data_IF_532974280856
#
_entry.id   IF_532974280856
#
_cell.length_a   1.000
_cell.length_b   1.000
_cell.length_c   1.000
_cell.angle_alpha   90.00
_cell.angle_beta   90.00
_cell.angle_gamma   90.00
#
_symmetry.space_group_name_H-M   'P 1'
#
loop_
_entity.id
_entity.type
_entity.pdbx_description
1 polymer ?
#
# COMPACT_ATOMS: atom_id res chain seq x y z
N UNK A 1 23.13 -33.83 -23.36
CA UNK A 1 22.71 -34.39 -22.16
C UNK A 1 21.05 -35.21 -22.47
N UNK A 2 20.67 -36.02 -22.23
CA UNK A 2 19.43 -36.73 -22.08
C UNK A 2 18.50 -36.16 -21.24
N UNK A 3 17.26 -36.20 -21.66
CA UNK A 3 16.07 -35.38 -20.29
C UNK A 3 16.28 -36.59 -19.08
N UNK A 4 16.49 -37.76 -19.33
CA UNK A 4 17.04 -38.52 -17.88
C UNK A 4 17.75 -38.23 -17.38
N UNK A 5 18.84 -37.71 -17.81
CA UNK A 5 20.09 -37.51 -17.20
C UNK A 5 20.22 -36.48 -16.92
N UNK A 6 19.37 -35.12 -17.24
CA UNK A 6 18.59 -33.78 -16.31
C UNK A 6 18.17 -34.32 -14.94
N UNK A 7 17.09 -34.65 -15.10
CA UNK A 7 16.53 -35.05 -14.09
C UNK A 7 17.15 -36.15 -13.23
N UNK A 8 17.92 -37.41 -13.68
CA UNK A 8 18.54 -37.55 -12.35
C UNK A 8 19.90 -36.54 -11.92
N UNK A 9 20.10 -36.09 -12.54
CA UNK A 9 21.32 -34.82 -11.62
C UNK A 9 20.81 -33.74 -10.76
N UNK A 10 19.50 -33.38 -11.17
CA UNK A 10 19.09 -32.70 -10.68
C UNK A 10 18.06 -33.07 -9.19
N UNK A 11 17.73 -34.69 -9.11
CA UNK A 11 16.99 -35.13 -8.32
C UNK A 11 18.44 -35.75 -7.15
N UNK A 12 19.22 -36.10 -7.88
CA UNK A 12 20.70 -36.11 -7.08
C UNK A 12 21.01 -35.24 -5.94
N UNK A 13 21.28 -33.97 -6.55
CA UNK A 13 21.53 -32.25 -5.92
C UNK A 13 20.55 -32.09 -4.92
N UNK A 14 19.51 -32.70 -5.09
CA UNK A 14 17.98 -32.25 -4.05
C UNK A 14 17.93 -33.46 -3.16
N UNK A 15 18.57 -34.69 -3.31
CA UNK A 15 18.75 -35.82 -2.13
C UNK A 15 20.24 -35.50 -1.44
N UNK A 16 21.07 -34.54 -1.90
CA UNK A 16 22.44 -34.36 -1.24
C UNK A 16 22.25 -33.09 -0.67
N UNK A 17 21.34 -32.18 -1.16
CA UNK A 17 21.04 -30.79 0.14
C UNK A 17 19.47 -30.35 -0.19
N UNK A 18 19.26 -30.03 0.84
CA UNK A 18 17.53 -30.09 1.53
C UNK A 18 17.60 -28.53 1.22
N UNK A 19 18.33 -27.65 1.19
CA UNK A 19 18.26 -26.00 0.80
C UNK A 19 17.90 -26.18 -0.91
N UNK A 20 18.69 -26.86 -1.65
CA UNK A 20 18.19 -27.17 -2.45
C UNK A 20 16.62 -27.51 -2.69
N UNK A 21 16.35 -28.06 -2.02
CA UNK A 21 14.44 -28.14 -2.30
C UNK A 21 13.81 -26.54 -2.26
N UNK A 22 14.30 -25.83 -0.86
CA UNK A 22 13.89 -24.44 -0.84
C UNK A 22 13.91 -23.31 -2.65
N UNK A 23 15.71 -23.59 -2.70
CA UNK A 23 15.69 -23.22 -4.10
C UNK A 23 14.78 -22.89 -5.21
N UNK A 24 14.60 -24.62 -5.36
CA UNK A 24 13.88 -24.91 -6.52
C UNK A 24 12.51 -24.91 -6.47
N UNK A 25 11.62 -24.96 -5.39
CA UNK A 25 10.44 -24.14 -4.83
C UNK A 25 10.07 -23.02 -5.08
N UNK A 26 11.16 -21.84 -4.68
CA UNK A 26 11.61 -20.36 -5.71
C UNK A 26 11.22 -20.40 -6.71
N UNK A 27 11.95 -21.55 -7.45
CA UNK A 27 11.83 -21.48 -8.82
C UNK A 27 10.71 -21.51 -9.42
N UNK A 28 9.89 -21.94 -9.19
CA UNK A 28 8.51 -22.02 -9.60
C UNK A 28 8.02 -20.95 -8.84
N UNK A 29 7.69 -20.22 -8.05
CA UNK A 29 7.18 -19.49 -7.44
C UNK A 29 7.34 -18.20 -8.28
N UNK A 30 8.77 -18.16 -8.10
CA UNK A 30 8.70 -16.85 -8.93
C UNK A 30 8.62 -16.72 -10.29
N UNK A 31 8.11 -17.82 -11.26
CA UNK A 31 7.87 -17.60 -12.47
C UNK A 31 8.63 -16.75 -13.64
N UNK A 32 9.66 -17.16 -13.37
CA UNK A 32 10.69 -16.48 -14.47
C UNK A 32 11.27 -14.89 -13.84
N UNK A 33 10.90 -14.65 -12.93
CA UNK A 33 11.44 -13.42 -11.70
C UNK A 33 12.52 -13.80 -10.99
N UNK A 34 13.40 -15.12 -11.67
CA UNK A 34 14.20 -15.80 -10.80
C UNK A 34 16.17 -15.07 -11.31
N UNK A 35 15.94 -13.69 -10.86
CA UNK A 35 17.52 -13.16 -10.66
C UNK A 35 18.50 -13.83 -9.43
N UNK A 36 19.49 -13.09 -9.59
CA UNK A 36 20.54 -13.64 -8.17
C UNK A 36 20.09 -13.32 -7.01
N UNK A 37 19.77 -11.95 -7.17
CA UNK A 37 19.10 -11.17 -6.55
C UNK A 37 18.10 -11.68 -5.66
N UNK A 38 16.90 -11.58 -5.91
CA UNK A 38 15.46 -12.61 -5.78
C UNK A 38 16.02 -13.47 -5.43
N UNK A 39 16.76 -14.22 -5.35
CA UNK A 39 17.12 -15.68 -5.19
C UNK A 39 17.51 -16.19 -3.83
N UNK A 40 18.60 -15.18 -3.58
CA UNK A 40 19.54 -15.09 -2.68
C UNK A 40 18.24 -14.20 -1.45
N UNK A 41 18.03 -13.11 -1.78
CA UNK A 41 17.27 -12.55 -0.61
C UNK A 41 16.45 -13.92 0.06
N UNK A 42 15.75 -14.23 -0.92
CA UNK A 42 14.53 -15.01 -0.53
C UNK A 42 15.22 -16.63 0.50
N UNK A 43 16.25 -17.16 -0.67
CA UNK A 43 16.86 -18.06 0.57
C UNK A 43 17.65 -17.19 2.16
N UNK A 44 18.16 -16.30 2.16
CA UNK A 44 18.85 -16.02 3.20
C UNK A 44 17.67 -15.27 4.51
N UNK A 45 16.67 -14.88 3.93
CA UNK A 45 16.04 -14.41 4.71
C UNK A 45 15.51 -16.22 5.62
N UNK A 46 14.95 -17.31 4.67
CA UNK A 46 14.21 -18.21 5.00
C UNK A 46 15.37 -19.20 5.96
N UNK A 47 16.94 -19.31 5.51
CA UNK A 47 17.84 -20.63 5.82
C UNK A 47 19.00 -19.95 6.62
N UNK A 48 19.01 -18.40 6.64
CA UNK A 48 20.41 -17.88 7.27
C UNK A 48 21.40 -17.96 6.46
N UNK A 49 20.99 -18.53 5.16
CA UNK A 49 22.85 -19.22 4.37
C UNK A 49 23.05 -18.63 3.16
N UNK A 50 23.09 -17.17 2.72
CA UNK A 50 23.13 -16.42 1.89
C UNK A 50 24.13 -16.82 0.65
N UNK A 51 25.86 -17.51 1.24
CA UNK A 51 26.81 -17.76 0.37
C UNK A 51 26.52 -19.28 -0.02
N UNK A 52 25.65 -19.97 0.21
CA UNK A 52 25.10 -21.10 0.03
C UNK A 52 24.53 -21.13 -1.21
N UNK A 53 23.55 -20.24 -1.18
CA UNK A 53 22.67 -19.60 -2.16
C UNK A 53 23.43 -19.64 -3.86
N UNK A 54 24.44 -18.81 -4.20
CA UNK A 54 25.28 -18.56 -4.57
C UNK A 54 26.07 -19.62 -5.00
N UNK A 55 26.34 -20.27 -4.40
CA UNK A 55 27.19 -21.88 -4.92
C UNK A 55 26.29 -22.83 -5.53
N UNK A 56 25.36 -22.91 -4.86
CA UNK A 56 24.06 -23.47 -5.59
C UNK A 56 23.72 -23.13 -6.84
N UNK A 57 23.58 -22.47 -7.32
CA UNK A 57 23.33 -21.35 -8.17
C UNK A 57 24.41 -21.29 -9.43
N UNK A 58 25.80 -21.53 -8.88
CA UNK A 58 26.65 -22.02 -9.55
C UNK A 58 27.09 -23.19 -9.98
N UNK A 59 26.47 -24.29 -9.17
CA UNK A 59 26.93 -25.71 -9.17
C UNK A 59 25.42 -26.10 -10.17
N UNK A 60 24.37 -25.41 -10.14
CA UNK A 60 23.36 -25.86 -11.05
C UNK A 60 23.80 -25.30 -12.49
N UNK A 61 24.28 -24.15 -12.65
CA UNK A 61 24.94 -23.91 -14.15
C UNK A 61 25.86 -24.77 -14.44
N UNK A 62 27.09 -24.88 -13.56
CA UNK A 62 28.15 -26.06 -13.77
C UNK A 62 27.56 -26.87 -14.63
N UNK A 63 26.56 -27.67 -13.75
CA UNK A 63 25.25 -29.02 -13.93
C UNK A 63 24.65 -28.52 -15.32
N UNK A 64 24.60 -27.63 -15.94
CA UNK A 64 24.04 -27.52 -17.11
C UNK A 64 22.50 -27.38 -16.67
N UNK A 65 22.01 -27.39 -15.59
CA UNK A 65 20.83 -27.42 -15.25
C UNK A 65 20.26 -25.89 -15.53
N UNK A 66 20.94 -25.56 -15.05
CA UNK A 66 20.53 -23.57 -15.42
C UNK A 66 21.00 -22.98 -16.56
N UNK A 67 20.44 -21.84 -17.11
CA UNK A 67 21.70 -20.66 -18.05
C UNK A 67 20.83 -19.62 -17.59
N UNK A 68 21.49 -18.00 -17.70
CA UNK A 68 20.96 -16.97 -17.82
C UNK A 68 20.05 -16.36 -18.88
N UNK A 69 19.47 -15.63 -18.29
CA UNK A 69 18.62 -14.75 -19.51
C UNK A 69 19.06 -13.31 -19.69
N UNK A 70 18.57 -13.16 -20.55
CA UNK A 70 18.60 -11.95 -21.29
C UNK A 70 18.56 -10.56 -20.08
N UNK A 71 17.80 -10.63 -18.90
CA UNK A 71 17.40 -9.77 -17.83
C UNK A 71 18.47 -10.51 -16.61
N UNK A 72 19.34 -11.24 -17.20
CA UNK A 72 20.01 -11.84 -15.42
C UNK A 72 19.03 -12.63 -14.94
N UNK A 73 18.31 -12.92 -15.15
CA UNK A 73 17.37 -14.36 -14.64
C UNK A 73 17.56 -15.61 -14.79
N UNK A 74 18.10 -16.68 -13.86
CA UNK A 74 17.95 -17.96 -14.03
C UNK A 74 16.87 -18.35 -14.89
N UNK A 75 17.02 -19.50 -16.11
CA UNK A 75 16.30 -20.32 -16.43
C UNK A 75 16.82 -21.71 -17.00
N UNK A 76 15.50 -22.56 -17.11
CA UNK A 76 16.39 -23.65 -17.34
C UNK A 76 16.41 -23.90 -18.63
N UNK A 77 16.82 -25.15 -18.81
CA UNK A 77 17.72 -25.20 -20.63
C UNK A 77 16.83 -25.39 -21.47
N UNK A 78 16.41 -24.93 -22.85
CA UNK A 78 15.61 -25.06 -23.66
C UNK A 78 15.12 -26.84 -23.92
N UNK A 79 14.09 -27.26 -24.13
CA UNK A 79 13.65 -28.27 -24.21
C UNK A 79 13.59 -29.57 -22.52
N UNK A 80 13.88 -28.86 -21.89
CA UNK A 80 13.32 -29.58 -20.38
C UNK A 80 12.67 -28.50 -19.68
N UNK A 81 11.75 -27.51 -20.05
CA UNK A 81 11.33 -27.32 -19.11
C UNK A 81 9.87 -27.56 -18.54
N UNK A 82 9.29 -28.93 -19.18
CA UNK A 82 8.21 -29.49 -18.69
C UNK A 82 8.98 -29.87 -17.40
N UNK A 83 9.80 -30.95 -17.44
CA UNK A 83 10.44 -31.91 -16.32
C UNK A 83 11.11 -30.86 -15.19
N UNK A 84 11.34 -29.70 -15.69
CA UNK A 84 11.84 -28.66 -14.47
C UNK A 84 10.76 -28.24 -13.36
N UNK A 85 9.56 -27.69 -14.17
CA UNK A 85 8.22 -27.42 -13.83
C UNK A 85 7.57 -28.47 -12.74
N UNK A 86 7.64 -29.45 -13.43
CA UNK A 86 6.59 -30.56 -12.79
C UNK A 86 8.10 -31.11 -10.87
N UNK A 87 9.44 -30.94 -11.13
CA UNK A 87 9.87 -30.85 -10.34
C UNK A 87 10.61 -29.94 -9.30
N UNK A 88 10.31 -28.66 -9.86
CA UNK A 88 10.10 -27.70 -9.05
C UNK A 88 9.10 -27.06 -7.67
N UNK A 89 7.46 -27.35 -8.97
CA UNK A 89 6.28 -27.28 -8.73
C UNK A 89 5.95 -28.39 -7.10
N UNK A 90 6.97 -29.54 -7.19
CA UNK A 90 6.37 -30.34 -5.89
C UNK A 90 7.29 -29.90 -4.77
N UNK A 91 8.01 -29.16 -5.21
CA UNK A 91 9.07 -28.53 -3.94
C UNK A 91 8.30 -27.11 -3.53
N UNK A 92 7.32 -26.47 -4.74
CA UNK A 92 7.00 -24.99 -4.45
C UNK A 92 5.40 -25.53 -3.34
N UNK A 93 4.79 -26.83 -3.02
CA UNK A 93 3.90 -27.22 -2.26
C UNK A 93 4.54 -27.46 -0.83
N UNK A 94 5.67 -27.80 -0.84
CA UNK A 94 6.46 -28.17 0.08
C UNK A 94 6.78 -26.76 1.04
N UNK A 95 7.32 -25.61 0.18
CA UNK A 95 7.44 -24.52 0.76
C UNK A 95 6.14 -23.63 1.18
N UNK A 96 5.10 -23.45 0.56
CA UNK A 96 3.45 -22.71 1.15
C UNK A 96 3.43 -23.57 2.17
N UNK A 97 3.68 -24.91 2.45
CA UNK A 97 2.73 -25.81 3.89
C UNK A 97 2.90 -25.30 4.85
N UNK A 98 4.47 -24.25 5.52
CA UNK A 98 4.73 -23.83 6.43
C UNK A 98 3.90 -22.43 6.89
N UNK A 99 3.44 -21.98 5.61
CA UNK A 99 3.46 -20.52 6.05
C UNK A 99 1.32 -20.37 6.14
N UNK A 100 1.35 -19.86 7.27
CA UNK A 100 -0.24 -18.90 7.67
C UNK A 100 -0.55 -17.80 8.14
N UNK A 101 -1.16 -17.65 6.84
CA UNK A 101 -1.35 -15.82 7.15
C UNK A 101 -2.27 -14.98 8.11
N UNK A 102 -3.46 -16.00 8.34
CA UNK A 102 -4.12 -15.73 9.17
C UNK A 102 -3.38 -15.61 10.63
N UNK A 103 -2.73 -17.08 11.39
CA UNK A 103 -2.57 -16.77 12.21
C UNK A 103 -0.96 -15.59 12.73
N UNK A 104 -0.68 -15.08 11.31
CA UNK A 104 0.28 -14.09 11.17
C UNK A 104 -0.50 -13.00 11.73
N UNK A 105 -1.48 -12.84 11.01
CA UNK A 105 -2.27 -11.80 11.09
C UNK A 105 -2.83 -11.70 12.53
N UNK A 106 -3.29 -12.47 13.06
CA UNK A 106 -3.91 -12.53 14.31
C UNK A 106 -2.94 -12.52 15.82
N UNK A 107 -1.48 -12.76 15.38
CA UNK A 107 -0.60 -12.06 16.42
C UNK A 107 -0.12 -11.04 16.05
N UNK A 108 -0.25 -10.62 14.61
CA UNK A 108 0.19 -8.63 14.81
C UNK A 108 -0.96 -8.24 15.44
N UNK A 109 -2.00 -8.64 15.91
CA UNK A 109 -3.05 -8.02 15.97
C UNK A 109 -3.22 -7.86 17.75
N UNK A 110 -2.99 -9.18 17.83
CA UNK A 110 -2.40 -9.23 19.74
C UNK A 110 -1.21 -8.67 20.43
N UNK A 111 -0.23 -8.39 19.57
CA UNK A 111 0.97 -7.71 20.11
C UNK A 111 1.20 -6.34 19.38
N UNK A 112 -0.32 -5.85 18.78
CA UNK A 112 -0.22 -4.38 18.12
C UNK A 112 0.86 -4.09 17.40
N UNK A 113 1.44 -4.92 16.58
CA UNK A 113 2.18 -4.84 15.74
C UNK A 113 1.69 -3.56 14.35
N UNK A 114 1.53 -2.71 14.37
CA UNK A 114 0.71 -2.18 13.37
C UNK A 114 1.12 -1.86 12.16
N UNK A 115 2.63 -2.26 12.01
CA UNK A 115 3.51 -1.78 10.46
C UNK A 115 3.46 -3.39 10.33
N UNK A 116 3.15 -3.68 10.71
CA UNK A 116 3.23 -5.62 10.34
C UNK A 116 1.62 -5.85 9.78
N UNK A 117 0.86 -5.09 10.73
CA UNK A 117 -0.65 -4.83 9.95
C UNK A 117 -0.91 -3.87 8.48
N UNK A 118 -0.57 -2.83 8.47
CA UNK A 118 -0.13 -2.32 7.19
C UNK A 118 0.48 -2.90 6.25
N UNK A 119 1.21 -3.49 6.40
CA UNK A 119 1.92 -4.60 5.19
C UNK A 119 1.03 -5.32 4.63
N UNK A 120 0.35 -6.13 5.62
CA UNK A 120 -0.44 -7.20 5.18
C UNK A 120 -1.38 -6.66 3.98
N UNK A 121 -1.94 -5.07 4.74
CA UNK A 121 -2.92 -4.40 4.07
C UNK A 121 -2.40 -4.18 2.92
N UNK A 122 -1.32 -3.42 2.91
CA UNK A 122 -0.75 -2.92 1.19
C UNK A 122 -0.64 -4.21 0.25
N UNK A 123 0.13 -5.42 0.82
CA UNK A 123 0.19 -6.64 0.08
C UNK A 123 -0.85 -7.15 -0.77
N UNK A 124 -2.11 -7.31 0.20
CA UNK A 124 -3.37 -7.63 -0.05
C UNK A 124 -4.57 -6.60 -1.28
N UNK A 125 -3.84 -5.65 -1.59
CA UNK A 125 -4.34 -4.64 -1.86
C UNK A 125 -4.09 -3.98 -2.96
N UNK A 126 -2.08 -4.01 -3.42
CA UNK A 126 -1.48 -3.60 -3.93
C UNK A 126 -1.39 -4.90 -5.49
N UNK A 127 -1.67 -4.39 -6.48
CA UNK A 127 -1.14 -5.21 -7.98
C UNK A 127 0.13 -4.91 -8.10
N UNK A 128 0.75 -6.64 -8.25
CA UNK A 128 1.72 -7.41 -8.37
C UNK A 128 2.95 -6.00 -9.19
N UNK A 129 2.02 -5.65 -10.62
CA UNK A 129 2.95 -4.52 -11.15
C UNK A 129 3.55 -3.43 -11.17
N UNK A 130 2.91 -2.92 -9.82
CA UNK A 130 3.30 -1.77 -9.51
C UNK A 130 2.39 -0.69 -10.51
N UNK A 131 2.76 0.67 -10.39
CA UNK A 131 2.03 1.88 -10.75
C UNK A 131 3.18 2.87 -11.44
N UNK A 132 3.16 2.96 -12.95
CA UNK A 132 3.68 3.93 -13.89
C UNK A 132 4.84 3.65 -13.49
N UNK A 133 6.08 4.25 -13.08
CA UNK A 133 7.49 3.92 -13.44
C UNK A 133 7.45 3.64 -11.89
N UNK A 134 6.78 3.25 -10.49
CA UNK A 134 7.08 2.57 -9.43
C UNK A 134 6.77 1.36 -9.74
N UNK A 135 7.84 0.42 -9.24
CA UNK A 135 7.04 -1.17 -8.57
C UNK A 135 6.31 -0.97 -7.67
N UNK A 136 5.86 -2.37 -7.18
CA UNK A 136 5.22 -2.26 -6.57
C UNK A 136 5.55 -2.53 -4.83
N UNK A 137 7.30 -2.85 -5.13
CA UNK A 137 8.12 -3.38 -4.01
C UNK A 137 8.11 -1.89 -3.41
N UNK A 138 8.54 -0.64 -4.07
CA UNK A 138 9.39 0.55 -4.14
C UNK A 138 7.90 1.43 -3.40
N UNK A 139 6.57 1.24 -3.87
CA UNK A 139 5.51 1.60 -2.96
C UNK A 139 5.55 1.09 -1.84
N UNK A 140 5.54 -0.28 -1.71
CA UNK A 140 5.28 -0.60 -0.37
C UNK A 140 6.13 -0.62 0.55
N UNK A 141 7.75 -0.26 0.12
CA UNK A 141 8.56 0.23 0.68
C UNK A 141 8.48 1.73 1.59
N UNK A 142 8.33 2.48 0.05
CA UNK A 142 7.93 4.34 0.51
C UNK A 142 6.66 4.02 1.63
N UNK A 143 5.58 3.63 1.46
CA UNK A 143 5.17 3.91 2.65
C UNK A 143 5.77 3.38 3.90
N UNK A 144 5.77 2.30 4.04
CA UNK A 144 6.02 1.46 5.62
C UNK A 144 7.33 2.80 5.48
N UNK A 145 7.92 2.79 5.16
CA UNK A 145 8.99 3.59 5.36
C UNK A 145 8.65 4.68 6.33
N UNK A 146 8.31 6.06 5.62
CA UNK A 146 7.57 6.81 5.69
C UNK A 146 6.47 6.61 6.99
N UNK A 147 5.58 5.92 7.45
CA UNK A 147 4.60 5.60 8.26
C UNK A 147 5.47 4.88 9.42
N UNK A 148 6.55 4.07 9.63
CA UNK A 148 7.13 3.70 10.68
C UNK A 148 8.56 4.22 10.47
N UNK A 149 9.52 3.54 9.73
CA UNK A 149 10.83 3.69 9.51
C UNK A 149 11.37 2.63 8.39
N UNK A 150 12.37 3.09 7.65
CA UNK A 150 13.23 2.01 7.08
C UNK A 150 13.67 0.90 7.69
N UNK A 151 13.78 0.68 9.00
CA UNK A 151 14.22 -0.57 9.70
C UNK A 151 12.67 -1.36 9.97
N UNK A 152 11.97 -0.95 10.31
CA UNK A 152 10.31 -1.55 10.26
C UNK A 152 10.05 -2.31 9.08
N UNK A 153 10.63 -1.69 7.62
CA UNK A 153 10.09 -2.18 6.59
C UNK A 153 11.49 -3.47 6.27
N UNK A 154 12.47 -3.14 6.50
CA UNK A 154 13.23 -4.08 6.14
C UNK A 154 12.79 -5.53 7.47
N UNK A 155 12.82 -5.35 8.79
CA UNK A 155 12.10 -6.18 9.29
C UNK A 155 11.23 -7.05 9.26
N UNK A 156 10.31 -6.42 8.83
CA UNK A 156 9.11 -7.17 8.50
C UNK A 156 8.73 -7.52 7.28
N UNK A 157 9.91 -7.10 6.23
CA UNK A 157 9.80 -7.94 4.81
C UNK A 157 10.73 -9.29 5.15
N UNK A 158 11.89 -9.59 5.59
CA UNK A 158 12.72 -10.54 6.27
C UNK A 158 11.84 -11.82 6.74
N UNK A 159 10.74 -11.15 8.13
CA UNK A 159 9.74 -11.68 8.87
C UNK A 159 9.13 -12.23 7.54
N UNK A 160 8.49 -11.76 7.09
CA UNK A 160 7.26 -12.63 5.93
C UNK A 160 7.64 -13.30 5.13
N UNK A 161 8.92 -13.02 4.64
CA UNK A 161 9.67 -13.94 4.02
C UNK A 161 10.46 -15.42 4.48
N UNK A 162 11.19 -14.95 5.53
CA UNK A 162 11.19 -15.96 6.85
C UNK A 162 10.15 -16.79 7.19
N UNK A 163 9.01 -16.26 7.68
CA UNK A 163 7.67 -17.30 7.58
C UNK A 163 6.93 -17.99 6.74
N UNK A 164 7.76 -17.81 5.29
CA UNK A 164 7.20 -18.36 4.18
C UNK A 164 5.79 -17.66 3.21
N UNK A 165 5.58 -16.75 4.05
CA UNK A 165 4.37 -15.82 3.87
C UNK A 165 4.36 -14.81 2.90
N UNK A 166 5.64 -14.19 2.43
CA UNK A 166 5.71 -13.58 1.19
C UNK A 166 7.23 -14.21 0.19
N UNK A 167 7.29 -13.78 -1.22
CA UNK A 167 8.54 -14.18 -1.83
C UNK A 167 8.79 -12.60 -2.57
N UNK A 168 10.09 -12.45 -2.14
CA UNK A 168 10.34 -11.08 -3.06
C UNK A 168 10.72 -11.41 -4.65
N UNK A 169 10.27 -11.09 -5.58
CA UNK A 169 11.20 -11.33 -6.78
C UNK A 169 11.44 -9.66 -7.46
N UNK A 170 12.22 -9.59 -8.20
CA UNK A 170 13.24 -8.64 -8.90
C UNK A 170 13.00 -8.87 -10.78
N UNK A 171 13.17 -8.41 -11.83
CA UNK A 171 13.37 -8.53 -13.19
C UNK A 171 13.08 -6.80 -13.48
N UNK A 172 14.40 -6.81 -14.55
CA UNK A 172 13.91 -5.61 -15.22
C UNK A 172 12.48 -4.92 -15.55
N UNK A 173 12.70 -3.36 -13.98
CA UNK A 173 11.64 -2.77 -13.93
C UNK A 173 10.53 -3.15 -13.61
N UNK A 174 10.55 -4.58 -13.00
CA UNK A 174 9.47 -4.78 -11.90
C UNK A 174 10.12 -5.74 -10.37
N UNK A 175 9.90 -5.30 -10.06
CA UNK A 175 10.34 -5.78 -8.43
C UNK A 175 8.88 -5.58 -7.70
N UNK A 176 8.61 -6.34 -6.59
CA UNK A 176 7.45 -7.20 -5.94
C UNK A 176 7.45 -7.87 -4.61
N UNK A 177 6.89 -7.81 -3.78
CA UNK A 177 6.50 -8.87 -2.47
C UNK A 177 5.30 -9.32 -3.04
N UNK A 178 4.73 -10.88 -2.99
CA UNK A 178 3.84 -11.55 -3.79
C UNK A 178 3.68 -12.48 -2.30
N UNK A 179 2.26 -12.15 -1.64
CA UNK A 179 1.99 -13.29 -1.22
C UNK A 179 1.95 -14.51 -1.46
N UNK A 180 2.34 -15.35 -0.77
CA UNK A 180 1.69 -17.05 -0.84
C UNK A 180 0.91 -17.31 -0.39
N UNK A 181 -0.23 -17.51 -0.74
CA UNK A 181 -1.41 -17.99 -0.65
C UNK A 181 -1.35 -19.71 -0.30
N UNK A 182 -2.10 -19.89 0.29
CA UNK A 182 -2.44 -21.74 0.70
C UNK A 182 -1.96 -21.92 -0.34
N UNK A 183 -1.74 -23.70 -0.49
CA UNK A 183 -1.71 -24.46 -1.62
C UNK A 183 -3.05 -25.00 -1.90
N UNK A 184 -4.17 -24.92 -1.26
CA UNK A 184 -5.56 -24.54 -1.72
C UNK A 184 -6.28 -23.33 -2.14
N UNK A 185 -6.17 -23.34 -3.75
CA UNK A 185 -6.52 -21.39 -4.34
C UNK A 185 -7.94 -21.31 -3.65
N UNK A 186 -9.10 -22.49 -3.20
CA UNK A 186 -10.53 -22.02 -2.84
C UNK A 186 -10.22 -21.34 -1.47
N UNK A 187 -9.38 -21.90 -0.77
CA UNK A 187 -9.22 -21.38 0.96
C UNK A 187 -8.21 -20.54 0.82
N UNK A 188 -7.89 -20.34 -0.20
CA UNK A 188 -6.63 -19.08 -0.65
C UNK A 188 -7.71 -17.95 -0.68
N UNK A 189 -8.82 -17.90 -1.85
CA UNK A 189 -9.31 -16.50 -1.64
C UNK A 189 -10.15 -16.38 -0.54
N UNK A 190 -10.95 -17.39 -0.07
CA UNK A 190 -11.71 -17.01 1.38
C UNK A 190 -10.65 -16.86 2.59
N UNK A 191 -9.79 -17.00 2.83
CA UNK A 191 -8.72 -16.05 3.72
C UNK A 191 -8.51 -14.83 3.64
N UNK A 192 -8.13 -15.06 2.38
CA UNK A 192 -7.84 -13.73 1.43
C UNK A 192 -8.70 -12.48 1.36
N UNK A 193 -10.28 -12.76 1.19
CA UNK A 193 -11.16 -12.06 1.62
C UNK A 193 -11.47 -11.83 3.16
N UNK A 194 -11.90 -12.37 4.13
CA UNK A 194 -11.88 -12.53 5.30
C UNK A 194 -10.75 -11.37 5.97
N UNK A 195 -9.14 -11.72 5.35
CA UNK A 195 -8.35 -10.43 6.47
C UNK A 195 -8.73 -9.54 5.47
N UNK A 196 -9.51 -9.15 4.27
CA UNK A 196 -9.27 -7.77 3.82
C UNK A 196 -10.17 -7.08 4.44
N UNK A 197 -11.34 -7.68 4.61
CA UNK A 197 -12.27 -6.87 5.50
C UNK A 197 -12.13 -6.79 7.14
N UNK A 198 -11.38 -7.53 7.45
CA UNK A 198 -10.88 -7.74 9.09
C UNK A 198 -9.93 -6.34 9.23
N UNK A 199 -8.90 -6.20 7.90
CA UNK A 199 -8.22 -5.35 8.12
C UNK A 199 -8.84 -3.83 8.02
N UNK A 200 -9.80 -3.82 6.95
CA UNK A 200 -10.35 -2.71 6.63
C UNK A 200 -11.15 -2.24 7.99
N UNK A 201 -11.84 -3.05 8.71
CA UNK A 201 -12.47 -2.79 10.08
C UNK A 201 -11.33 -2.36 10.96
N UNK A 202 -10.41 -2.75 11.17
CA UNK A 202 -9.01 -2.76 11.86
C UNK A 202 -9.03 -1.05 11.42
N UNK A 203 -8.25 -0.65 10.20
CA UNK A 203 -7.76 0.33 9.83
C UNK A 203 -8.87 1.63 9.75
N UNK A 204 -9.96 1.40 10.19
CA UNK A 204 -11.02 2.59 10.04
C UNK A 204 -11.05 2.53 11.18
N UNK A 205 -11.22 1.74 12.22
CA UNK A 205 -10.82 2.21 13.70
C UNK A 205 -9.74 2.44 14.21
N UNK A 206 -8.92 2.48 13.68
CA UNK A 206 -7.44 3.52 13.67
C UNK A 206 -7.11 4.46 13.48
N UNK A 207 -7.95 4.75 12.14
CA UNK A 207 -8.24 6.43 11.11
C UNK A 207 -9.08 6.95 12.47
N UNK A 208 -9.64 6.36 12.79
CA UNK A 208 -11.17 7.09 14.10
C UNK A 208 -10.19 7.53 15.14
N UNK A 209 -9.48 6.68 16.32
CA UNK A 209 -8.49 7.30 17.09
C UNK A 209 -7.64 8.07 16.83
N UNK A 210 -6.75 7.78 15.73
CA UNK A 210 -6.00 8.92 15.06
C UNK A 210 -6.63 10.65 15.05
N UNK A 211 -7.61 10.35 14.23
CA UNK A 211 -8.78 11.27 13.62
C UNK A 211 -9.06 12.34 14.69
N UNK A 212 -9.66 11.92 15.93
CA UNK A 212 -9.85 12.23 17.24
C UNK A 212 -8.61 13.97 18.42
N UNK A 213 -7.83 13.18 17.61
CA UNK A 213 -6.52 14.32 17.91
C UNK A 213 -6.80 15.60 16.93
N UNK A 214 -6.38 14.93 16.12
CA UNK A 214 -7.06 16.05 14.60
C UNK A 214 -8.29 16.97 15.05
N UNK A 215 -9.09 15.89 14.81
CA UNK A 215 -10.34 16.72 15.75
C UNK A 215 -10.60 18.09 16.42
N UNK A 216 -10.37 17.22 17.14
CA UNK A 216 -9.65 17.99 18.75
C UNK A 216 -9.09 19.34 18.53
N UNK A 217 -8.09 19.56 17.90
CA UNK A 217 -7.11 20.42 17.33
C UNK A 217 -7.91 21.58 16.31
N UNK A 218 -8.48 21.00 15.31
CA UNK A 218 -9.23 21.67 14.55
C UNK A 218 -10.40 22.86 15.63
N UNK A 219 -10.69 22.09 16.15
CA UNK A 219 -12.18 22.32 16.91
C UNK A 219 -11.58 23.73 17.93
N UNK A 220 -10.67 23.22 18.15
CA UNK A 220 -9.60 24.35 19.06
C UNK A 220 -9.41 25.86 18.78
N UNK A 221 -9.34 25.51 17.32
CA UNK A 221 -7.88 26.65 16.85
C UNK A 221 -9.21 27.43 16.02
N UNK A 222 -10.52 26.58 15.37
CA UNK A 222 -11.91 26.95 15.33
C UNK A 222 -12.30 27.86 16.31
N UNK A 223 -12.59 27.51 17.62
CA UNK A 223 -13.09 27.92 18.47
C UNK A 223 -12.42 29.20 19.33
N UNK A 224 -10.95 29.57 18.81
CA UNK A 224 -10.66 30.50 19.25
C UNK A 224 -10.63 31.80 18.11
N UNK A 225 -10.49 31.16 17.04
CA UNK A 225 -10.79 32.09 15.63
C UNK A 225 -12.13 32.53 15.85
N UNK A 226 -13.47 32.03 16.25
CA UNK A 226 -14.53 33.08 16.52
C UNK A 226 -14.30 33.69 17.51
N UNK A 227 -13.81 33.31 18.42
CA UNK A 227 -13.30 33.96 19.89
C UNK A 227 -12.90 35.22 19.18
N UNK A 228 -12.01 35.42 18.67
CA UNK A 228 -11.06 36.59 17.82
C UNK A 228 -11.74 37.27 17.33
N UNK A 229 -12.66 36.63 16.36
CA UNK A 229 -13.53 37.58 15.20
C UNK A 229 -14.77 38.68 16.27
N UNK A 230 -15.29 37.47 16.84
CA UNK A 230 -16.16 38.69 18.18
C UNK A 230 -15.55 39.45 19.28
N UNK A 231 -13.90 38.98 19.31
CA UNK A 231 -13.46 39.95 20.34
C UNK A 231 -13.16 41.40 19.05
N UNK A 232 -12.82 41.17 18.11
CA UNK A 232 -12.84 42.34 16.97
C UNK A 232 -13.53 43.17 16.47
N UNK A 233 -14.90 42.75 16.31
CA UNK A 233 -15.92 43.70 16.12
C UNK A 233 -16.68 44.30 17.25
N UNK A 234 -15.96 43.67 18.66
CA UNK A 234 -16.85 44.75 19.93
C UNK A 234 -16.80 45.72 19.38
N UNK A 235 -15.96 46.21 19.46
CA UNK A 235 -16.06 48.24 19.21
C UNK A 235 -16.85 48.73 18.10
N UNK A 236 -17.36 48.30 16.85
CA UNK A 236 -17.87 47.91 16.04
C UNK A 236 -19.34 48.02 15.20
N UNK A 237 -19.22 46.66 16.80
CA UNK A 237 -20.64 46.14 16.93
C UNK A 237 -22.29 47.33 16.86
N UNK A 238 -22.03 47.83 17.01
CA UNK A 238 -23.53 48.87 17.18
C UNK A 238 -23.50 49.62 15.82
N UNK A 239 -22.24 49.99 15.27
CA UNK A 239 -22.56 50.65 13.64
C UNK A 239 -23.18 49.44 12.70
N UNK A 240 -22.29 48.29 13.14
CA UNK A 240 -22.50 46.93 12.32
C UNK A 240 -24.53 46.46 12.11
N UNK A 241 -24.41 47.09 13.47
CA UNK A 241 -25.99 46.51 13.80
C UNK A 241 -26.85 47.34 13.14
N UNK A 242 -26.72 48.41 13.75
CA UNK A 242 -27.54 49.84 12.71
C UNK A 242 -27.16 49.52 10.82
N UNK A 243 -26.11 49.77 10.43
CA UNK A 243 -26.13 49.54 9.39
C UNK A 243 -26.62 48.12 8.64
N UNK A 244 -26.92 46.97 9.52
CA UNK A 244 -27.53 45.91 9.02
C UNK A 244 -28.79 45.72 9.00
N UNK A 245 -29.49 46.63 10.06
CA UNK A 245 -30.88 46.90 10.09
C UNK A 245 -30.93 45.56 11.49
N UNK A 246 -29.83 45.09 12.07
CA UNK A 246 -30.32 43.89 13.27
C UNK A 246 -30.04 44.21 14.04
N UNK A 247 -30.26 42.99 15.32
CA UNK A 247 -29.99 44.05 16.56
C UNK A 247 -28.41 43.42 17.08
N UNK A 248 -27.28 43.99 17.54
CA UNK A 248 -26.24 43.63 18.11
C UNK A 248 -26.33 42.18 18.85
N UNK A 249 -27.43 41.31 19.16
CA UNK A 249 -26.93 40.23 19.75
C UNK A 249 -26.97 39.20 18.22
N UNK A 250 -28.00 39.48 17.23
CA UNK A 250 -27.87 38.84 16.14
C UNK A 250 -26.61 38.92 15.15
N UNK A 251 -25.91 40.47 15.80
CA UNK A 251 -24.51 40.67 14.91
C UNK A 251 -23.37 39.39 15.75
N UNK A 252 -23.94 39.59 16.84
CA UNK A 252 -23.12 38.52 17.72
C UNK A 252 -22.78 37.07 17.17
N UNK A 253 -24.41 36.81 16.59
CA UNK A 253 -24.91 35.39 16.57
C UNK A 253 -23.54 34.99 14.86
N UNK A 254 -23.99 36.03 14.26
CA UNK A 254 -23.67 36.20 12.55
C UNK A 254 -22.26 36.09 12.24
N UNK A 255 -21.31 36.39 13.73
CA UNK A 255 -19.97 36.36 13.52
C UNK A 255 -19.54 35.46 14.19
N UNK A 256 -19.24 34.74 13.49
CA UNK A 256 -18.77 32.91 13.79
C UNK A 256 -19.63 32.23 14.38
N UNK A 257 -20.22 31.01 13.56
CA UNK A 257 -20.73 30.01 14.45
C UNK A 257 -20.07 28.97 14.04
N UNK A 258 -19.28 27.66 15.30
CA UNK A 258 -18.95 26.18 14.93
C UNK A 258 -19.83 25.49 15.91
N UNK A 259 -20.64 24.27 15.17
CA UNK A 259 -20.64 23.44 16.25
C UNK A 259 -20.17 22.12 15.96
N UNK A 260 -18.99 22.14 15.96
CA UNK A 260 -17.81 20.75 16.01
C UNK A 260 -17.94 19.60 14.81
N UNK A 261 -16.88 19.37 14.80
CA UNK A 261 -16.76 17.52 13.78
C UNK A 261 -17.70 16.85 14.26
N UNK A 262 -18.58 16.14 13.29
CA UNK A 262 -18.91 14.79 13.62
C UNK A 262 -18.68 14.05 12.57
N UNK A 263 -17.70 13.05 12.56
CA UNK A 263 -17.10 12.23 11.29
C UNK A 263 -18.69 10.92 11.15
N UNK A 264 -18.39 10.91 10.36
CA UNK A 264 -19.00 9.72 9.76
C UNK A 264 -18.70 8.82 8.92
N UNK A 265 -19.02 7.42 8.17
CA UNK A 265 -18.58 6.25 7.75
C UNK A 265 -18.12 6.77 6.41
N UNK A 266 -18.58 7.61 6.02
CA UNK A 266 -17.90 8.67 4.45
C UNK A 266 -16.57 9.51 4.47
N UNK A 267 -16.50 10.11 6.03
CA UNK A 267 -15.38 10.96 6.35
C UNK A 267 -14.16 10.78 6.01
N UNK A 268 -13.25 11.23 5.40
CA UNK A 268 -11.78 10.60 4.85
C UNK A 268 -10.67 11.86 5.69
N UNK A 269 -10.14 11.92 7.04
CA UNK A 269 -9.21 12.45 7.41
C UNK A 269 -8.06 12.99 6.69
N UNK A 270 -7.94 13.62 6.06
CA UNK A 270 -6.58 13.63 4.97
C UNK A 270 -5.50 14.73 5.82
N UNK A 271 -4.72 14.05 6.05
CA UNK A 271 -3.64 14.69 6.95
C UNK A 271 -3.22 15.95 6.28
N UNK A 272 -3.02 17.35 6.67
CA UNK A 272 -2.53 18.43 6.00
C UNK A 272 -2.27 19.79 6.94
N UNK A 273 -1.10 20.58 6.37
CA UNK A 273 -1.23 21.54 6.62
C UNK A 273 -2.17 22.44 6.06
N UNK A 274 -3.19 22.98 7.06
CA UNK A 274 -4.59 23.82 7.30
C UNK A 274 -3.72 25.00 7.16
N UNK A 275 -3.79 26.13 6.11
CA UNK A 275 -3.24 27.07 6.00
C UNK A 275 -4.52 28.21 6.28
N UNK A 276 -5.22 28.67 7.48
CA UNK A 276 -6.56 29.37 7.63
C UNK A 276 -6.12 30.62 7.24
N UNK A 277 -6.17 30.97 6.17
CA UNK A 277 -6.41 33.16 5.97
C UNK A 277 -7.97 33.21 5.96
N UNK A 278 -8.06 34.78 6.29
CA UNK A 278 -9.34 35.07 6.34
C UNK A 278 -10.56 35.10 6.18
N UNK A 279 -10.51 34.23 4.54
CA UNK A 279 -11.43 34.10 3.81
C UNK A 279 -11.23 33.06 2.90
N UNK A 280 -10.26 31.80 3.12
CA UNK A 280 -9.68 31.23 2.13
C UNK A 280 -8.98 29.97 2.93
N UNK A 281 -9.73 28.82 2.55
CA UNK A 281 -8.76 27.14 3.07
C UNK A 281 -7.70 26.83 2.22
N UNK A 282 -6.39 26.72 2.61
CA UNK A 282 -5.84 26.33 1.78
C UNK A 282 -5.16 25.05 2.90
N UNK A 283 -6.06 23.45 1.64
CA UNK A 283 -5.30 22.54 2.15
C UNK A 283 -4.08 21.93 1.41
N UNK A 284 -3.11 22.30 1.97
CA UNK A 284 -1.82 21.34 2.01
C UNK A 284 -1.68 20.26 2.34
N UNK A 285 -2.40 19.23 1.88
CA UNK A 285 -2.34 17.35 1.93
C UNK A 285 -1.08 17.12 2.41
N UNK A 286 -0.17 16.56 3.93
CA UNK A 286 0.79 16.68 4.51
C UNK A 286 0.39 15.22 5.32
N UNK A 287 0.56 14.54 4.94
CA UNK A 287 1.29 13.14 5.43
C UNK A 287 0.69 12.40 6.75
N UNK A 288 -0.25 11.62 6.47
CA UNK A 288 -0.37 10.06 7.72
C UNK A 288 -1.12 9.38 6.68
N UNK A 289 -1.88 9.82 5.05
CA UNK A 289 -3.00 9.26 4.56
C UNK A 289 -1.25 8.92 3.34
N UNK A 290 -1.30 6.92 3.59
CA UNK A 290 -0.42 6.43 3.07
C UNK A 290 -0.11 6.95 1.31
N UNK A 291 0.58 7.23 0.21
CA UNK A 291 0.08 7.88 -1.19
C UNK A 291 -0.82 6.58 -1.44
N UNK A 292 -1.24 5.32 -1.37
CA UNK A 292 -1.80 4.68 -1.55
C UNK A 292 -3.27 4.54 -0.86
N UNK A 293 -3.39 5.51 0.03
CA UNK A 293 -4.99 5.58 0.22
C UNK A 293 -5.38 6.77 -0.89
N UNK A 294 -4.68 7.88 -1.42
CA UNK A 294 -5.22 8.73 -2.47
C UNK A 294 -5.13 8.12 -3.81
N UNK A 295 -4.92 6.72 -4.12
CA UNK A 295 -4.80 5.58 -4.87
C UNK A 295 -6.27 4.76 -4.88
N UNK A 296 -6.69 4.36 -3.60
CA UNK A 296 -8.33 3.76 -3.63
C UNK A 296 -9.11 4.45 -3.92
N UNK A 297 -8.60 5.50 -4.51
CA UNK A 297 -10.14 6.54 -5.30
C UNK A 297 -10.70 6.17 -6.12
N UNK A 298 -10.12 5.03 -6.73
CA UNK A 298 -11.06 3.88 -8.12
C UNK A 298 -11.74 2.92 -7.73
N UNK A 299 -11.87 2.90 -6.44
CA UNK A 299 -13.02 2.06 -5.54
C UNK A 299 -14.24 2.88 -4.90
N UNK A 300 -14.34 3.96 -4.65
CA UNK A 300 -14.85 4.88 -3.60
C UNK A 300 -14.58 6.45 -4.59
N UNK A 301 -15.94 7.20 -5.10
CA UNK A 301 -15.98 8.39 -5.01
C UNK A 301 -15.82 9.00 -3.84
N UNK A 302 -14.63 9.99 -4.49
CA UNK A 302 -14.27 11.21 -3.75
C UNK A 302 -14.86 12.39 -4.20
N UNK A 303 -15.44 13.30 -3.16
CA UNK A 303 -16.04 14.55 -3.14
C UNK A 303 -15.50 15.67 -2.72
N UNK A 304 -15.12 16.92 -3.62
CA UNK A 304 -14.44 17.82 -2.81
C UNK A 304 -15.65 19.11 -2.89
N UNK A 305 -15.91 19.77 -2.10
CA UNK A 305 -16.77 20.49 -2.15
C UNK A 305 -16.23 22.14 -1.61
N UNK A 306 -15.98 23.30 -2.71
CA UNK A 306 -15.11 24.25 -2.63
C UNK A 306 -16.43 25.04 -2.89
N UNK A 307 -15.58 26.63 -2.62
CA UNK A 307 -16.56 27.66 -2.24
C UNK A 307 -16.42 28.66 -3.62
N UNK A 308 -15.16 28.47 -4.11
CA UNK A 308 -14.99 28.86 -5.69
C UNK A 308 -14.35 27.96 -6.67
N UNK A 309 -15.24 27.98 -7.86
CA UNK A 309 -14.46 27.27 -9.01
C UNK A 309 -13.40 27.36 -8.95
N UNK A 310 -12.32 26.17 -8.72
CA UNK A 310 -10.48 25.64 -9.04
C UNK A 310 -10.68 26.59 -10.22
N UNK A 311 -9.39 26.99 -10.44
CA UNK A 311 -8.87 28.20 -11.32
C UNK A 311 -8.25 26.33 -12.60
N UNK A 312 -7.53 25.70 -11.81
CA UNK A 312 -7.30 24.36 -13.02
C UNK A 312 -8.19 23.14 -13.06
N UNK A 313 -9.91 23.54 -13.35
CA UNK A 313 -10.68 22.89 -13.04
C UNK A 313 -11.15 22.32 -14.83
N UNK A 314 -10.87 23.29 -15.35
CA UNK A 314 -10.53 23.45 -16.81
C UNK A 314 -9.63 23.00 -17.21
N UNK A 315 -8.40 22.63 -16.59
CA UNK A 315 -7.23 21.89 -17.21
C UNK A 315 -6.94 20.40 -16.38
N UNK A 316 -7.98 19.77 -15.56
CA UNK A 316 -8.12 19.51 -14.77
C UNK A 316 -6.70 17.78 -15.42
N UNK A 317 -6.96 17.43 -16.72
CA UNK A 317 -6.42 16.31 -17.44
C UNK A 317 -5.11 16.81 -17.32
N UNK A 318 -4.29 17.73 -17.45
CA UNK A 318 -3.48 18.81 -17.13
C UNK A 318 -2.75 18.14 -15.87
N UNK A 319 -3.13 18.88 -15.09
CA UNK A 319 -2.98 18.85 -13.63
C UNK A 319 -2.53 17.25 -12.85
N UNK A 320 -3.46 16.44 -13.77
CA UNK A 320 -3.76 14.95 -13.35
C UNK A 320 -2.95 14.08 -14.45
N UNK A 321 -1.92 14.71 -15.11
CA UNK A 321 -1.40 13.64 -16.46
C UNK A 321 -0.28 12.71 -15.45
N UNK A 322 0.40 13.10 -14.37
CA UNK A 322 1.21 11.82 -14.02
C UNK A 322 0.74 11.74 -12.96
N UNK A 323 -0.31 11.76 -12.04
CA UNK A 323 -0.94 11.31 -10.79
C UNK A 323 -1.72 9.66 -10.93
N UNK A 324 -1.05 9.02 -10.30
CA UNK A 324 -1.73 7.92 -10.50
C UNK A 324 -2.85 7.41 -9.24
N UNK A 325 -4.16 7.35 -9.11
CA UNK A 325 -4.55 6.29 -10.65
C UNK A 325 -4.81 7.39 -11.50
N UNK A 326 -4.75 7.25 -12.94
CA UNK A 326 -4.49 8.11 -13.83
C UNK A 326 -6.77 8.53 -13.73
N UNK A 327 -6.31 10.03 -13.97
CA UNK A 327 -7.58 10.70 -13.88
C UNK A 327 -8.71 9.72 -14.17
N UNK A 328 -8.56 8.77 -15.05
CA UNK A 328 -9.81 7.74 -15.86
C UNK A 328 -10.22 7.05 -14.68
N UNK A 329 -9.19 6.56 -14.19
CA UNK A 329 -9.32 5.60 -13.26
C UNK A 329 -9.79 5.91 -12.06
N UNK A 330 -10.08 7.15 -11.43
CA UNK A 330 -10.07 7.43 -10.01
C UNK A 330 -12.19 8.13 -10.18
N UNK A 331 -12.42 8.11 -9.62
CA UNK A 331 -13.89 8.61 -8.89
C UNK A 331 -13.72 9.83 -8.16
N UNK A 332 -13.51 10.80 -8.83
CA UNK A 332 -13.48 12.05 -8.35
C UNK A 332 -14.88 12.92 -8.55
N UNK A 333 -15.21 13.93 -7.82
CA UNK A 333 -16.29 15.10 -7.91
C UNK A 333 -16.37 16.18 -7.16
N UNK A 334 -16.06 17.72 -7.82
CA UNK A 334 -15.96 18.60 -7.84
C UNK A 334 -17.24 19.81 -7.67
N UNK A 335 -17.30 20.02 -6.54
CA UNK A 335 -18.68 20.44 -6.16
C UNK A 335 -18.40 22.15 -5.72
N UNK A 336 -19.01 23.07 -6.37
CA UNK A 336 -19.06 24.64 -5.90
C UNK A 336 -20.74 24.69 -6.02
N UNK A 337 -20.84 24.89 -4.77
CA UNK A 337 -22.63 25.09 -4.72
C UNK A 337 -23.00 26.33 -5.74
N UNK A 338 -24.26 26.10 -6.36
CA UNK A 338 -24.81 27.01 -7.09
C UNK A 338 -23.76 27.39 -8.22
N UNK A 339 -22.78 26.80 -8.80
CA UNK A 339 -21.95 27.15 -9.80
C UNK A 339 -21.69 26.30 -10.88
N UNK A 340 -20.96 24.89 -10.28
CA UNK A 340 -20.84 24.00 -10.85
C UNK A 340 -20.08 23.06 -10.39
N UNK A 341 -20.64 21.71 -11.22
CA UNK A 341 -20.52 20.14 -10.62
C UNK A 341 -19.51 19.57 -11.71
N UNK A 342 -18.92 19.00 -11.18
CA UNK A 342 -17.56 18.33 -12.19
C UNK A 342 -17.59 16.94 -11.53
N UNK A 343 -18.01 15.95 -12.71
CA UNK A 343 -17.49 14.76 -11.83
C UNK A 343 -16.38 13.76 -13.56
N UNK A 344 -15.38 12.79 -13.20
CA UNK A 344 -14.72 12.13 -13.81
C UNK A 344 -15.41 11.06 -14.30
N UNK A 345 -16.78 10.47 -13.64
CA UNK A 345 -17.39 9.47 -13.49
C UNK A 345 -18.74 9.64 -13.34
N UNK A 346 -20.00 8.82 -14.20
CA UNK A 346 -21.31 8.68 -14.52
C UNK A 346 -21.89 8.82 -13.02
#
# INVERSE_FOLDING_TARGET
>A
MSPDEYKRILLNLVEANEDMKTLLGLFHLLNGYTTEEALVKNVAAITGREKDCREMLKLLRRRKILKLGPYNEYLCLSGYEEFFDDITARYSVQYRRDGDLLKYFETAVESGDEAALWMIYLLLNLEKHGVSELTQYDIIRTEISEMFSHDAFKTIEEKLIKEKLCIYGKKKGKEFLQLCPSPSPNQSEEIVNDLRSRLRVWRTAKLAEKSGTVIKTVEKVSQELVASARKSIKSLRAQMAEQASMSEDEIDKSVGYFSGLTPDASSMFITGNLIIYRDTLHIAITDSLSRYDAREWKYYPVVFITEEVPRWIGKIEIVFKNSYPKLSDRRMAIVVPNKVAYSNFK
#
